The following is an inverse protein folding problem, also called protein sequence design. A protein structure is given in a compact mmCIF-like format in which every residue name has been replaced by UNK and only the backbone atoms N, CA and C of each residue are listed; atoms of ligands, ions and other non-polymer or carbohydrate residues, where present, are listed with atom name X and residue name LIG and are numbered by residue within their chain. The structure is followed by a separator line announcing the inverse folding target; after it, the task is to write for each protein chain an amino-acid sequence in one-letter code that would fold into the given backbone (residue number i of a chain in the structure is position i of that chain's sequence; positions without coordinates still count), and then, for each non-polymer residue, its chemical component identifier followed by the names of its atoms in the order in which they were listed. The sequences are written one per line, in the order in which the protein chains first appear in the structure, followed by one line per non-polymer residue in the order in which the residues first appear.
data_IF_324548897836
#
_entry.id   IF_324548897836
#
_cell.length_a   1.000
_cell.length_b   1.000
_cell.length_c   1.000
_cell.angle_alpha   90.00
_cell.angle_beta   90.00
_cell.angle_gamma   90.00
#
_symmetry.space_group_name_H-M   'P 1'
#
loop_
_entity.id
_entity.type
_entity.pdbx_description
1 polymer ?
#
# COMPACT_ATOMS: atom_id res chain seq x y z
N UNK A 1 10.62 12.78 11.50
CA UNK A 1 9.50 12.70 12.65
C UNK A 1 8.47 13.57 11.75
N UNK A 2 8.10 12.24 11.69
CA UNK A 2 6.23 12.87 11.07
C UNK A 2 5.70 11.64 11.23
N UNK A 3 4.67 12.22 12.03
CA UNK A 3 3.40 11.35 12.47
C UNK A 3 2.53 12.47 11.49
N UNK A 4 1.83 11.12 10.59
CA UNK A 4 1.12 12.34 9.70
C UNK A 4 -0.30 13.01 10.43
N UNK A 5 -0.26 14.57 10.89
CA UNK A 5 -1.67 15.22 10.71
C UNK A 5 -2.73 13.91 10.35
N UNK A 6 -3.21 13.41 10.91
CA UNK A 6 -4.98 12.80 10.06
C UNK A 6 -5.96 14.16 10.02
N UNK A 7 -5.64 14.54 8.48
CA UNK A 7 -6.43 15.51 7.77
C UNK A 7 -7.68 15.05 8.14
N UNK A 8 -8.13 14.76 8.77
CA UNK A 8 -10.05 14.87 8.57
C UNK A 8 -10.77 15.35 7.79
N UNK A 9 -10.14 16.80 7.29
CA UNK A 9 -11.09 17.62 6.57
C UNK A 9 -10.17 17.15 4.95
N UNK A 10 -10.92 16.96 3.90
CA UNK A 10 -11.05 16.88 3.17
C UNK A 10 -10.65 18.36 2.62
N UNK A 11 -9.71 18.68 1.88
CA UNK A 11 -9.34 20.11 1.55
C UNK A 11 -10.05 20.63 0.27
N UNK A 12 -10.74 21.61 0.58
CA UNK A 12 -11.68 22.51 -0.75
C UNK A 12 -13.29 21.91 0.05
N UNK A 13 -13.37 20.33 0.43
CA UNK A 13 -14.59 19.80 0.83
C UNK A 13 -15.74 21.06 1.38
N UNK A 14 -17.15 20.55 1.29
CA UNK A 14 -18.17 21.10 1.91
C UNK A 14 -18.98 19.63 3.03
N UNK A 15 -18.87 18.36 3.14
CA UNK A 15 -19.54 17.48 3.85
C UNK A 15 -19.14 17.87 5.12
N UNK A 16 -19.78 18.69 6.04
CA UNK A 16 -19.01 18.80 7.53
C UNK A 16 -19.47 17.81 8.37
N UNK A 17 -20.46 17.02 8.26
CA UNK A 17 -20.71 15.94 8.73
C UNK A 17 -20.11 14.52 8.58
N UNK A 18 -19.83 14.39 7.29
CA UNK A 18 -18.61 13.08 7.37
C UNK A 18 -17.30 13.38 7.87
N UNK A 19 -16.65 14.65 7.61
CA UNK A 19 -15.05 15.29 8.38
C UNK A 19 -15.90 14.70 9.77
N UNK A 20 -16.57 15.42 10.65
CA UNK A 20 -16.47 15.10 11.94
C UNK A 20 -16.79 13.61 11.91
N UNK A 21 -17.79 13.35 11.75
CA UNK A 21 -17.80 11.49 12.30
C UNK A 21 -16.29 11.30 11.69
N UNK A 22 -15.59 11.21 11.00
CA UNK A 22 -14.18 10.89 10.40
C UNK A 22 -13.39 11.27 11.54
N UNK A 23 -13.02 12.74 11.80
CA UNK A 23 -12.31 13.22 13.10
C UNK A 23 -12.64 12.99 14.20
N UNK A 24 -13.79 12.61 14.90
CA UNK A 24 -13.86 11.88 16.08
C UNK A 24 -13.75 10.39 16.32
N UNK A 25 -13.17 9.61 14.86
CA UNK A 25 -12.77 8.20 14.73
C UNK A 25 -13.78 7.39 14.92
N UNK A 26 -15.30 7.63 14.77
CA UNK A 26 -16.36 7.39 14.15
C UNK A 26 -16.57 6.61 12.91
N UNK A 27 -15.80 6.25 12.52
CA UNK A 27 -15.62 5.60 11.45
C UNK A 27 -16.49 4.29 10.51
N UNK A 28 -17.34 3.78 11.39
CA UNK A 28 -18.66 3.17 10.68
C UNK A 28 -19.70 3.99 10.68
N UNK A 29 -19.73 5.20 11.53
CA UNK A 29 -20.82 5.87 11.28
C UNK A 29 -20.34 6.60 10.06
N UNK A 30 -19.43 7.28 9.53
CA UNK A 30 -18.91 8.03 8.37
C UNK A 30 -19.32 7.04 7.48
N UNK A 31 -19.08 5.71 7.53
CA UNK A 31 -18.98 4.90 6.16
C UNK A 31 -20.57 4.64 6.14
N UNK A 32 -21.47 4.50 6.92
CA UNK A 32 -22.79 4.01 7.01
C UNK A 32 -23.87 5.44 6.30
N UNK A 33 -23.20 6.75 6.84
CA UNK A 33 -23.85 8.16 6.18
C UNK A 33 -23.71 8.01 4.68
N UNK A 34 -22.24 7.84 4.64
CA UNK A 34 -21.51 8.48 3.49
C UNK A 34 -22.15 7.38 2.28
N UNK A 35 -22.25 6.10 2.59
CA UNK A 35 -23.12 5.11 2.01
C UNK A 35 -24.61 5.01 1.30
N UNK A 36 -25.25 6.11 2.47
CA UNK A 36 -26.44 6.44 2.35
C UNK A 36 -26.55 7.77 1.43
N UNK A 37 -25.45 8.62 1.55
CA UNK A 37 -25.55 9.84 0.94
C UNK A 37 -25.24 9.35 -0.36
N UNK A 38 -24.69 8.59 -0.96
CA UNK A 38 -23.91 8.09 -2.54
C UNK A 38 -25.67 7.29 -3.19
N UNK A 39 -26.21 6.74 -2.81
CA UNK A 39 -27.39 6.77 -3.18
C UNK A 39 -28.52 7.68 -3.23
N UNK A 40 -28.56 9.16 -2.97
CA UNK A 40 -29.26 9.81 -3.62
C UNK A 40 -28.72 10.73 -4.24
N UNK A 41 -29.68 11.03 -5.20
CA UNK A 41 -29.37 11.67 -6.59
C UNK A 41 -28.33 12.87 -6.52
N UNK A 42 -28.71 14.02 -6.01
CA UNK A 42 -27.69 15.07 -5.43
C UNK A 42 -26.48 14.92 -4.91
N UNK A 43 -26.23 13.98 -4.46
CA UNK A 43 -25.08 13.23 -4.01
C UNK A 43 -24.30 12.23 -4.77
N UNK A 44 -24.82 11.69 -5.80
CA UNK A 44 -24.77 10.56 -6.84
C UNK A 44 -22.79 10.81 -7.50
N UNK A 45 -22.97 11.96 -7.60
CA UNK A 45 -21.45 12.40 -8.79
C UNK A 45 -20.66 13.02 -7.11
N UNK A 46 -20.62 12.96 -6.28
CA UNK A 46 -19.94 13.78 -5.53
C UNK A 46 -18.44 12.98 -5.22
N UNK A 47 -17.16 13.26 -5.09
CA UNK A 47 -16.10 12.55 -5.12
C UNK A 47 -15.76 13.21 -3.58
N UNK A 48 -16.22 14.02 -2.91
CA UNK A 48 -15.88 14.01 -1.64
C UNK A 48 -16.70 13.19 -0.59
N UNK A 49 -17.95 12.36 -0.97
CA UNK A 49 -18.77 11.63 -0.15
C UNK A 49 -17.69 10.01 -0.54
N UNK A 50 -17.18 9.72 -1.71
CA UNK A 50 -16.78 8.66 -2.13
C UNK A 50 -15.60 8.54 -1.64
N UNK A 51 -14.84 9.52 -1.10
CA UNK A 51 -13.61 9.80 -0.50
C UNK A 51 -13.45 9.49 0.97
N UNK A 52 -15.10 9.74 1.38
CA UNK A 52 -14.70 9.56 2.90
C UNK A 52 -15.15 8.06 3.54
N UNK A 53 -15.93 8.41 2.21
CA UNK A 53 -16.37 6.83 2.37
C UNK A 53 -15.59 5.69 2.12
N UNK A 54 -14.40 5.75 1.30
CA UNK A 54 -13.32 4.87 1.21
C UNK A 54 -12.18 4.90 2.11
N UNK A 55 -11.97 5.95 2.98
CA UNK A 55 -10.96 6.29 3.92
C UNK A 55 -12.17 5.38 5.06
N UNK A 56 -12.69 6.10 5.19
CA UNK A 56 -13.78 4.69 6.81
C UNK A 56 -13.06 3.45 6.38
N UNK A 57 -13.72 2.80 5.18
CA UNK A 57 -13.54 1.54 5.15
C UNK A 57 -11.94 1.27 5.71
N UNK A 58 -11.02 1.78 5.05
CA UNK A 58 -9.62 1.25 5.25
C UNK A 58 -9.77 1.55 6.76
N UNK A 59 -10.21 2.50 7.51
CA UNK A 59 -9.82 2.49 9.04
C UNK A 59 -10.68 1.51 9.51
N UNK A 60 -11.87 1.16 8.92
CA UNK A 60 -13.08 -0.17 9.47
C UNK A 60 -12.00 -1.49 9.20
N UNK A 61 -11.63 -1.53 7.91
CA UNK A 61 -10.01 -2.69 8.06
C UNK A 61 -9.23 -2.95 9.16
N UNK A 62 -8.36 -1.88 9.42
CA UNK A 62 -7.54 -1.66 10.57
C UNK A 62 -8.12 -1.91 11.70
N UNK A 63 -9.68 -1.49 12.11
CA UNK A 63 -10.31 -1.92 13.26
C UNK A 63 -10.40 -3.83 13.33
N UNK A 64 -10.72 -4.16 12.38
CA UNK A 64 -11.17 -6.12 11.80
C UNK A 64 -9.55 -6.53 12.44
N UNK A 65 -9.04 -6.44 11.47
CA UNK A 65 -7.28 -6.02 12.03
C UNK A 65 -7.22 -6.53 13.76
N UNK A 66 -7.37 -5.35 14.28
CA UNK A 66 -7.02 -5.23 15.92
C UNK A 66 -8.31 -5.91 16.44
N UNK A 67 -9.48 -6.13 16.19
CA UNK A 67 -10.69 -7.12 16.97
C UNK A 67 -11.08 -7.70 15.51
N UNK A 68 -11.25 -8.84 15.63
CA UNK A 68 -11.57 -9.63 14.80
C UNK A 68 -13.22 -10.48 15.10
N UNK A 69 -13.44 -10.02 16.21
CA UNK A 69 -15.26 -10.15 16.80
C UNK A 69 -16.11 -9.10 16.36
N UNK A 70 -15.21 -8.22 15.22
CA UNK A 70 -15.85 -7.00 14.79
C UNK A 70 -16.65 -7.97 13.82
N UNK A 71 -15.74 -9.02 13.06
CA UNK A 71 -16.08 -9.75 11.93
C UNK A 71 -17.50 -10.62 12.27
N UNK A 72 -17.34 -10.87 13.45
CA UNK A 72 -18.79 -11.32 13.50
C UNK A 72 -19.72 -10.35 13.88
N UNK A 73 -19.75 -9.12 14.35
CA UNK A 73 -21.12 -8.40 14.69
C UNK A 73 -21.14 -7.83 13.39
N UNK A 74 -20.27 -7.82 12.43
CA UNK A 74 -20.51 -7.12 10.59
C UNK A 74 -20.17 -7.99 9.61
N UNK A 75 -20.05 -8.92 9.22
CA UNK A 75 -20.11 -9.77 7.93
C UNK A 75 -19.39 -8.81 7.04
N UNK A 76 -20.46 -8.43 6.73
CA UNK A 76 -19.58 -7.19 5.53
C UNK A 76 -18.57 -6.42 5.83
N UNK A 77 -17.82 -6.15 7.02
CA UNK A 77 -16.54 -5.67 7.16
C UNK A 77 -15.21 -6.54 6.99
N UNK A 78 -15.80 -7.77 6.25
CA UNK A 78 -14.38 -8.64 5.78
C UNK A 78 -13.69 -8.47 4.78
N UNK A 79 -14.84 -7.35 3.58
CA UNK A 79 -15.14 -6.63 2.78
C UNK A 79 -14.29 -5.68 2.21
N UNK A 80 -13.76 -5.11 3.74
CA UNK A 80 -13.83 -3.20 3.76
C UNK A 80 -12.96 -3.05 3.41
N UNK A 81 -11.58 -3.79 3.23
CA UNK A 81 -10.39 -2.88 2.28
C UNK A 81 -10.89 -3.27 0.81
N UNK A 82 -11.65 -4.13 0.19
CA UNK A 82 -12.30 -3.70 -1.31
C UNK A 82 -12.78 -2.84 -1.67
N UNK A 83 -13.75 -2.51 -0.85
CA UNK A 83 -14.87 -1.48 -0.90
C UNK A 83 -13.59 -0.02 -0.64
N UNK A 84 -12.44 -0.02 0.22
CA UNK A 84 -11.85 1.32 0.29
C UNK A 84 -11.45 1.29 -1.46
N UNK A 85 -10.83 0.44 -1.76
CA UNK A 85 -9.80 0.57 -3.37
C UNK A 85 -11.07 0.80 -4.51
N UNK A 86 -12.26 0.28 -4.29
CA UNK A 86 -13.20 0.42 -4.98
C UNK A 86 -13.74 2.05 -5.09
N UNK A 87 -14.25 2.72 -3.78
CA UNK A 87 -14.68 3.97 -3.77
C UNK A 87 -13.65 5.33 -3.99
N UNK A 88 -12.04 4.53 -3.41
CA UNK A 88 -11.62 5.77 -3.80
C UNK A 88 -10.98 5.59 -5.54
N UNK A 89 -11.17 4.31 -6.40
CA UNK A 89 -11.18 4.86 -7.77
C UNK A 89 -12.76 5.45 -8.32
N UNK A 90 -13.49 5.14 -7.32
CA UNK A 90 -14.73 6.30 -7.71
C UNK A 90 -14.62 7.64 -7.78
N UNK A 91 -14.08 7.87 -6.44
CA UNK A 91 -13.45 9.17 -6.31
C UNK A 91 -12.84 9.94 -7.05
N UNK A 92 -11.88 9.22 -7.71
CA UNK A 92 -10.71 9.79 -8.44
C UNK A 92 -11.72 9.63 -9.90
N UNK A 93 -12.52 9.07 -10.22
CA UNK A 93 -13.47 8.70 -11.47
C UNK A 93 -14.46 10.12 -11.86
N UNK A 94 -15.16 10.54 -10.72
CA UNK A 94 -16.04 11.56 -9.87
C UNK A 94 -15.08 12.70 -10.44
N UNK A 95 -13.85 13.19 -9.77
CA UNK A 95 -13.47 14.64 -9.96
C UNK A 95 -12.24 14.44 -11.28
N UNK A 96 -12.46 13.89 -12.21
CA UNK A 96 -11.61 13.54 -13.23
C UNK A 96 -11.99 14.84 -13.93
N UNK A 97 -12.99 15.76 -14.11
CA UNK A 97 -13.55 16.50 -14.42
C UNK A 97 -13.51 18.13 -14.37
N UNK A 98 -13.64 17.74 -12.68
CA UNK A 98 -13.57 18.65 -12.19
C UNK A 98 -12.21 19.45 -11.13
N UNK A 99 -11.52 18.43 -11.25
CA UNK A 99 -10.10 18.58 -10.17
C UNK A 99 -10.15 19.56 -9.48
N UNK A 100 -11.15 19.40 -8.21
CA UNK A 100 -11.55 20.08 -6.88
C UNK A 100 -10.60 19.21 -5.88
N UNK A 101 -10.60 18.01 -5.98
CA UNK A 101 -10.26 17.11 -4.69
C UNK A 101 -9.08 16.96 -5.18
N UNK A 102 -9.06 16.29 -6.14
CA UNK A 102 -7.46 15.44 -6.51
C UNK A 102 -6.61 17.07 -7.19
N UNK A 103 -5.44 16.89 -6.95
CA UNK A 103 -4.48 15.96 -6.51
C UNK A 103 -4.50 16.13 -4.64
N UNK A 104 -5.04 17.75 -4.16
CA UNK A 104 -5.09 18.26 -3.27
C UNK A 104 -4.79 17.35 -1.82
N UNK A 105 -5.94 16.06 -1.89
CA UNK A 105 -6.55 15.36 -1.19
C UNK A 105 -5.44 13.98 -1.36
N UNK A 106 -4.37 13.51 -1.77
CA UNK A 106 -4.15 12.63 -2.32
C UNK A 106 -3.09 12.21 -0.74
N UNK A 107 -3.25 12.54 -0.05
CA UNK A 107 -2.57 12.43 1.46
C UNK A 107 -3.41 11.22 2.01
N UNK A 108 -5.17 10.91 1.79
CA UNK A 108 -6.00 10.35 1.78
C UNK A 108 -6.31 9.01 1.22
N UNK A 109 -5.41 9.06 -0.43
CA UNK A 109 -5.27 8.01 -0.98
C UNK A 109 -3.97 7.36 -0.97
N UNK A 110 -2.92 7.93 -0.40
CA UNK A 110 -1.44 7.33 0.16
C UNK A 110 -2.16 6.75 1.48
N UNK A 111 -2.28 7.08 2.77
CA UNK A 111 -3.18 6.45 3.44
C UNK A 111 -4.20 5.10 3.04
N UNK A 112 -4.80 4.76 2.21
CA UNK A 112 -5.33 3.78 1.99
C UNK A 112 -4.84 2.89 1.24
N UNK A 113 -3.49 3.15 0.63
CA UNK A 113 -2.59 2.77 -0.50
C UNK A 113 -1.65 1.70 0.86
N UNK A 114 -1.22 2.45 1.87
CA UNK A 114 -0.27 1.97 3.19
C UNK A 114 -1.18 1.33 3.73
N UNK A 115 -2.39 1.56 4.29
CA UNK A 115 -3.06 0.13 4.46
C UNK A 115 -2.85 -1.25 4.08
N UNK A 116 -3.56 -1.03 2.82
CA UNK A 116 -3.39 -2.19 1.95
C UNK A 116 -1.98 -3.13 1.83
N UNK A 117 -0.74 -2.36 2.31
CA UNK A 117 0.54 -3.42 2.72
C UNK A 117 0.44 -4.60 3.82
N UNK A 118 -0.58 -4.50 4.19
CA UNK A 118 -0.97 -6.11 5.42
C UNK A 118 -1.47 -7.06 4.42
N UNK A 119 -2.11 -6.76 3.55
CA UNK A 119 -2.18 -8.15 1.98
C UNK A 119 -1.13 -8.24 1.42
N UNK A 120 -0.35 -7.55 0.95
CA UNK A 120 0.80 -7.71 0.54
C UNK A 120 1.76 -8.75 1.37
N UNK A 121 1.88 -8.06 3.02
CA UNK A 121 2.49 -8.73 4.09
C UNK A 121 2.74 -10.31 4.01
N UNK A 122 1.43 -10.31 4.31
CA UNK A 122 0.18 -11.44 4.22
C UNK A 122 0.82 -12.55 3.54
N UNK A 123 0.64 -12.16 2.17
CA UNK A 123 0.91 -12.96 0.99
C UNK A 123 2.30 -13.28 0.93
N UNK A 124 3.29 -12.69 1.25
CA UNK A 124 4.40 -12.38 0.93
C UNK A 124 5.08 -13.39 2.21
N UNK A 125 4.59 -13.70 3.25
CA UNK A 125 4.62 -14.38 4.55
C UNK A 125 4.23 -16.30 3.97
N UNK A 126 3.19 -16.20 3.22
CA UNK A 126 2.60 -17.83 3.16
C UNK A 126 3.64 -17.50 1.50
N UNK A 127 4.09 -17.18 1.16
CA UNK A 127 4.37 -17.65 -0.15
C UNK A 127 3.68 -17.35 -1.38
N UNK A 128 2.87 -16.87 -1.28
CA UNK A 128 1.69 -16.49 -2.31
C UNK A 128 2.45 -15.55 -3.21
N UNK A 129 3.36 -15.18 -4.17
CA UNK A 129 3.87 -13.80 -4.71
C UNK A 129 2.81 -13.44 -5.40
N UNK A 130 2.47 -13.95 -6.54
CA UNK A 130 1.43 -13.69 -7.56
C UNK A 130 0.17 -13.21 -6.77
N UNK A 131 -0.41 -13.49 -5.73
CA UNK A 131 -1.42 -12.99 -5.09
C UNK A 131 -1.23 -11.53 -4.47
N UNK A 132 -0.46 -11.61 -3.82
CA UNK A 132 0.62 -10.48 -3.27
C UNK A 132 0.64 -9.23 -4.49
N UNK A 133 1.12 -9.45 -5.48
CA UNK A 133 1.59 -8.79 -7.23
C UNK A 133 -0.12 -8.48 -7.26
N UNK A 134 -0.78 -9.17 -7.56
CA UNK A 134 -2.46 -9.17 -7.69
C UNK A 134 -2.96 -7.72 -6.81
N UNK A 135 -2.86 -7.84 -5.45
CA UNK A 135 -3.03 -6.47 -4.65
C UNK A 135 -2.20 -5.35 -4.77
N UNK A 136 -1.34 -5.43 -4.85
CA UNK A 136 -0.05 -4.26 -5.62
C UNK A 136 -0.91 -3.75 -6.78
N UNK A 137 -1.12 -4.08 -7.24
CA UNK A 137 -1.89 -3.45 -8.46
C UNK A 137 -3.01 -3.11 -8.37
N UNK A 138 -4.00 -3.49 -7.85
CA UNK A 138 -5.05 -2.85 -7.23
C UNK A 138 -4.79 -1.66 -6.49
N UNK A 139 -3.88 -2.09 -5.25
CA UNK A 139 -3.50 -0.89 -4.47
C UNK A 139 -2.78 0.41 -5.61
N UNK A 140 -2.01 0.08 -6.59
CA UNK A 140 -1.49 1.23 -7.03
C UNK A 140 -2.71 2.07 -8.10
N UNK A 141 -3.79 1.32 -8.92
CA UNK A 141 -4.68 2.10 -9.07
C UNK A 141 -5.02 3.05 -8.11
N UNK A 142 -5.15 2.80 -6.67
CA UNK A 142 -5.73 4.14 -6.28
C UNK A 142 -4.87 5.27 -5.79
N UNK A 143 -3.59 4.76 -5.32
CA UNK A 143 -2.22 5.64 -5.24
C UNK A 143 -0.87 5.13 -5.94
N UNK A 144 0.06 5.92 -6.61
CA UNK A 144 1.33 5.32 -6.91
C UNK A 144 2.15 6.21 -7.23
N UNK A 145 3.24 5.90 -6.30
CA UNK A 145 4.80 6.47 -6.16
C UNK A 145 5.49 5.30 -7.20
N UNK A 146 6.99 5.96 -6.84
CA UNK A 146 7.93 5.35 -6.86
C UNK A 146 8.41 3.88 -6.33
N UNK A 147 8.47 4.35 -4.93
CA UNK A 147 8.37 3.13 -4.15
C UNK A 147 7.45 1.80 -4.67
N UNK A 148 6.37 2.24 -5.00
CA UNK A 148 5.16 1.42 -5.42
C UNK A 148 5.53 1.05 -6.82
N UNK A 149 6.00 1.63 -7.72
CA UNK A 149 6.07 0.91 -8.52
C UNK A 149 7.49 0.07 -8.80
N UNK A 150 8.33 0.35 -8.29
CA UNK A 150 9.70 -0.55 -7.50
C UNK A 150 9.15 -1.65 -6.75
N UNK A 151 8.22 -1.81 -6.22
CA UNK A 151 8.03 -3.23 -5.37
C UNK A 151 7.26 -4.03 -6.57
N UNK A 152 6.56 -3.30 -7.38
CA UNK A 152 5.49 -4.16 -8.24
C UNK A 152 6.60 -4.28 -9.47
N UNK A 153 7.53 -3.77 -10.18
CA UNK A 153 8.67 -4.36 -10.27
C UNK A 153 9.78 -5.52 -9.96
N UNK A 154 9.68 -5.70 -9.03
CA UNK A 154 10.50 -6.56 -8.09
C UNK A 154 9.40 -8.00 -7.87
N UNK A 155 8.22 -7.62 -7.51
CA UNK A 155 7.19 -8.70 -7.76
C UNK A 155 7.02 -9.27 -8.73
N UNK A 156 6.68 -8.27 -10.01
CA UNK A 156 6.57 -9.07 -11.44
C UNK A 156 7.82 -9.93 -11.75
N UNK A 157 9.02 -9.83 -11.56
CA UNK A 157 10.30 -10.60 -11.86
C UNK A 157 9.94 -11.92 -10.90
N UNK A 158 9.54 -11.69 -9.46
CA UNK A 158 9.74 -12.83 -8.93
C UNK A 158 8.51 -14.08 -9.15
N UNK A 159 7.61 -13.13 -9.89
CA UNK A 159 6.34 -14.38 -11.00
C UNK A 159 6.55 -14.70 -12.22
N UNK A 160 7.99 -14.08 -12.88
CA UNK A 160 8.23 -14.47 -13.98
C UNK A 160 7.94 -13.47 -15.29
N UNK A 161 6.99 -12.87 -15.06
CA UNK A 161 6.82 -11.36 -15.78
C UNK A 161 8.01 -10.29 -15.55
N UNK A 162 8.93 -10.73 -16.54
CA UNK A 162 10.15 -10.03 -16.40
C UNK A 162 10.22 -8.73 -17.31
N UNK A 163 8.78 -8.75 -18.04
CA UNK A 163 8.72 -7.78 -19.62
C UNK A 163 8.04 -6.79 -18.67
N UNK A 164 7.36 -6.86 -17.48
CA UNK A 164 6.81 -5.76 -17.27
C UNK A 164 7.74 -5.42 -15.80
N UNK A 165 8.88 -6.21 -15.30
CA UNK A 165 9.45 -5.92 -13.91
C UNK A 165 10.63 -5.32 -14.49
N UNK A 166 11.61 -5.93 -15.19
CA UNK A 166 12.73 -4.72 -15.50
C UNK A 166 12.40 -3.53 -16.52
N UNK A 167 11.63 -3.13 -16.87
CA UNK A 167 11.51 -1.95 -17.39
C UNK A 167 11.53 -0.96 -15.65
N UNK A 168 10.71 -1.07 -14.81
CA UNK A 168 10.52 -0.55 -13.75
C UNK A 168 11.62 -0.78 -12.15
N UNK A 169 12.23 -1.46 -12.35
CA UNK A 169 13.41 -1.78 -11.94
C UNK A 169 14.83 -0.90 -12.36
N UNK A 170 14.74 -0.63 -13.86
CA UNK A 170 15.23 -0.30 -14.33
C UNK A 170 15.17 1.34 -14.30
N UNK A 171 14.05 1.81 -14.39
CA UNK A 171 13.97 3.31 -14.35
C UNK A 171 14.24 4.34 -12.66
N UNK A 172 13.45 2.67 -11.53
CA UNK A 172 13.94 2.76 -10.32
C UNK A 172 15.82 3.21 -10.29
N UNK A 173 16.70 2.36 -10.77
CA UNK A 173 17.71 2.34 -10.46
C UNK A 173 18.60 3.33 -11.25
N UNK A 174 18.20 3.81 -12.30
CA UNK A 174 18.93 5.20 -13.09
C UNK A 174 18.08 6.42 -12.76
N UNK A 175 16.68 6.54 -11.63
CA UNK A 175 16.47 7.85 -10.55
C UNK A 175 17.22 7.88 -9.36
N UNK A 176 17.97 6.47 -8.84
CA UNK A 176 18.71 6.10 -7.76
C UNK A 176 20.24 6.75 -8.03
N UNK A 177 20.51 6.15 -8.96
CA UNK A 177 22.14 6.85 -9.72
C UNK A 177 22.21 8.09 -10.25
N UNK A 178 20.93 8.67 -10.64
CA UNK A 178 21.23 10.35 -10.98
C UNK A 178 21.02 11.18 -9.97
N UNK A 179 20.35 10.66 -8.86
CA UNK A 179 19.90 11.80 -7.75
C UNK A 179 21.32 11.91 -6.50
N UNK A 180 21.19 12.90 -6.36
CA UNK A 180 22.32 13.74 -5.39
C UNK A 180 21.41 13.17 -3.65
N UNK A 181 20.30 13.60 -3.75
CA UNK A 181 19.34 13.29 -2.73
C UNK A 181 18.50 13.24 -2.94
N UNK A 182 17.03 11.88 -2.04
CA UNK A 182 15.83 12.21 -2.56
C UNK A 182 14.93 12.30 -0.94
N UNK A 183 13.73 12.73 -1.90
CA UNK A 183 13.06 13.16 -0.82
C UNK A 183 12.10 12.39 -0.33
N UNK A 184 12.10 12.24 1.28
CA UNK A 184 11.84 11.37 2.42
C UNK A 184 10.21 11.07 1.80
N UNK A 185 9.13 9.93 1.99
CA UNK A 185 8.11 9.92 1.45
C UNK A 185 7.81 8.68 2.49
N UNK A 186 6.17 8.81 3.35
CA UNK A 186 5.64 8.27 3.89
C UNK A 186 5.85 6.84 3.27
N UNK A 187 5.98 6.11 2.32
CA UNK A 187 5.96 4.96 1.60
C UNK A 187 7.26 4.44 1.43
N UNK A 188 8.50 5.25 1.80
CA UNK A 188 9.57 4.77 1.59
C UNK A 188 10.13 3.39 2.41
N UNK A 189 9.27 2.79 3.21
CA UNK A 189 9.49 1.06 3.76
C UNK A 189 8.81 0.53 2.51
N UNK A 190 8.01 0.46 1.99
CA UNK A 190 7.59 0.11 0.77
C UNK A 190 9.27 0.00 -0.08
N UNK A 191 9.68 0.77 -0.55
CA UNK A 191 10.77 0.53 -1.51
C UNK A 191 12.20 -0.24 -0.44
N UNK A 192 12.14 -0.31 0.67
CA UNK A 192 13.31 -0.96 1.56
C UNK A 192 12.97 -2.44 1.55
N UNK A 193 11.62 -2.36 1.43
CA UNK A 193 10.57 -4.25 1.67
C UNK A 193 11.23 -4.99 0.22
N UNK A 194 11.01 -3.72 -0.64
CA UNK A 194 11.21 -4.66 -2.11
C UNK A 194 12.55 -4.42 -2.41
N UNK A 195 13.76 -3.65 -2.03
CA UNK A 195 15.35 -4.51 -1.80
C UNK A 195 15.30 -5.58 -1.11
N UNK A 196 14.77 -5.57 0.30
CA UNK A 196 14.74 -6.81 0.92
C UNK A 196 14.47 -8.30 -0.06
N UNK A 197 13.43 -8.27 -0.44
CA UNK A 197 12.23 -9.30 -1.48
C UNK A 197 13.55 -9.50 -2.43
N UNK A 198 14.06 -8.49 -3.16
CA UNK A 198 14.67 -8.82 -4.38
C UNK A 198 16.21 -9.39 -4.27
N UNK A 199 16.84 -9.18 -3.15
CA UNK A 199 18.01 -9.35 -3.09
C UNK A 199 17.60 -10.91 -2.42
N UNK A 200 16.98 -11.52 -1.30
CA UNK A 200 16.55 -12.50 -1.49
C UNK A 200 15.90 -13.34 -2.14
N UNK A 201 15.18 -12.68 -3.60
CA UNK A 201 15.00 -13.32 -4.64
C UNK A 201 16.13 -13.98 -5.01
N UNK A 202 17.12 -13.03 -5.60
CA UNK A 202 18.37 -13.26 -6.51
C UNK A 202 19.79 -14.48 -5.28
N UNK A 203 19.29 -14.35 -4.57
CA UNK A 203 20.31 -15.15 -3.77
C UNK A 203 19.42 -16.54 -3.16
N UNK A 204 18.40 -16.52 -3.55
CA UNK A 204 17.99 -17.82 -3.23
C UNK A 204 17.13 -18.78 -4.82
N UNK A 205 17.75 -17.90 -5.84
CA UNK A 205 18.10 -18.90 -7.00
C UNK A 205 18.65 -20.77 -6.94
N UNK A 206 18.23 -21.20 -8.08
CA UNK A 206 19.40 -22.49 -8.14
C UNK A 206 20.64 -22.36 -8.24
N UNK A 207 20.79 -21.19 -8.96
CA UNK A 207 22.06 -20.53 -8.74
C UNK A 207 22.28 -19.27 -8.41
N UNK A 208 22.50 -18.96 -7.28
CA UNK A 208 22.75 -17.51 -6.71
C UNK A 208 22.99 -16.57 -7.92
N UNK A 209 22.28 -15.73 -7.85
CA UNK A 209 23.04 -14.59 -8.91
C UNK A 209 23.86 -13.20 -7.88
N UNK A 210 25.01 -13.56 -7.20
CA UNK A 210 25.64 -12.99 -6.38
C UNK A 210 25.43 -11.70 -6.51
N UNK A 211 26.75 -11.34 -7.76
CA UNK A 211 26.86 -9.55 -7.80
C UNK A 211 25.60 -8.94 -8.24
N UNK A 212 24.27 -9.36 -8.80
CA UNK A 212 23.09 -8.89 -9.17
C UNK A 212 22.91 -8.09 -7.72
N UNK A 213 22.45 -9.55 -6.48
CA UNK A 213 22.06 -9.15 -5.13
C UNK A 213 22.86 -8.26 -4.54
N UNK A 214 24.28 -8.46 -4.86
CA UNK A 214 25.20 -7.26 -4.17
C UNK A 214 24.85 -5.85 -4.79
N UNK A 215 24.82 -5.61 -6.32
CA UNK A 215 24.57 -4.55 -6.68
C UNK A 215 23.10 -3.69 -6.63
N UNK A 216 21.84 -4.69 -5.97
CA UNK A 216 20.57 -4.46 -5.50
C UNK A 216 20.99 -3.61 -4.04
N UNK A 217 21.75 -4.60 -3.47
CA UNK A 217 22.00 -4.37 -1.94
C UNK A 217 23.06 -2.77 -1.98
N UNK A 218 23.96 -2.81 -3.14
CA UNK A 218 24.65 -1.32 -2.87
C UNK A 218 23.63 -0.44 -3.12
N UNK A 219 23.13 -0.63 -3.98
CA UNK A 219 22.02 0.61 -4.13
C UNK A 219 20.88 1.39 -3.41
N UNK A 220 20.42 0.14 -2.46
CA UNK A 220 19.41 0.01 -1.36
C UNK A 220 19.94 1.13 -0.19
N UNK A 221 21.12 0.93 0.23
CA UNK A 221 22.23 1.23 1.00
C UNK A 221 22.65 2.69 1.01
N UNK A 222 23.08 2.65 -0.50
CA UNK A 222 23.00 4.39 -0.85
C UNK A 222 21.80 5.33 -0.51
N UNK A 223 20.64 4.53 -1.10
CA UNK A 223 19.27 5.49 -1.04
C UNK A 223 18.60 5.57 0.08
N UNK A 224 18.81 4.41 1.05
CA UNK A 224 18.98 4.72 2.84
C UNK A 224 20.43 3.97 3.26
N UNK A 225 21.12 5.35 3.64
CA UNK A 225 22.12 4.73 4.20
C UNK A 225 22.02 4.09 6.14
N UNK A 226 21.02 4.77 6.22
CA UNK A 226 20.94 4.28 7.74
C UNK A 226 19.72 3.29 8.08
N UNK A 227 19.63 2.76 7.28
CA UNK A 227 18.97 1.58 7.41
C UNK A 227 19.42 -0.02 7.75
N UNK A 228 19.54 -0.44 8.94
CA UNK A 228 20.21 -1.90 9.10
C UNK A 228 19.82 -2.75 8.32
N UNK A 229 18.36 -3.35 7.93
CA UNK A 229 18.19 -4.00 7.39
C UNK A 229 18.97 -4.25 6.06
N UNK A 230 19.26 -3.20 4.96
CA UNK A 230 19.25 -3.16 3.86
C UNK A 230 21.39 -3.58 3.98
N UNK A 231 21.59 -3.09 5.12
CA UNK A 231 22.98 -3.10 5.44
C UNK A 231 23.48 -4.62 6.57
N UNK A 232 22.57 -5.00 6.57
CA UNK A 232 22.63 -6.73 6.83
C UNK A 232 22.48 -7.11 5.33
N UNK A 233 21.26 -7.05 4.72
CA UNK A 233 21.21 -7.58 3.25
C UNK A 233 22.61 -7.86 2.78
N UNK A 234 23.47 -6.73 2.65
CA UNK A 234 25.06 -6.97 1.91
C UNK A 234 25.98 -7.66 2.76
N UNK A 235 25.69 -7.90 4.16
CA UNK A 235 26.66 -8.25 4.92
C UNK A 235 26.43 -10.13 4.60
N UNK A 236 25.04 -10.10 4.55
CA UNK A 236 24.77 -11.98 4.06
C UNK A 236 25.23 -12.29 2.98
N UNK A 237 25.03 -11.02 1.96
CA UNK A 237 25.70 -11.45 0.46
C UNK A 237 27.10 -11.83 0.54
N UNK A 238 27.65 -11.31 1.58
CA UNK A 238 29.24 -11.22 1.57
C UNK A 238 30.23 -12.41 2.37
N UNK A 239 28.77 -12.89 3.47
CA UNK A 239 29.08 -14.09 4.31
C UNK A 239 27.65 -14.52 4.99
N UNK A 240 27.53 -15.79 3.57
CA UNK A 240 26.12 -16.66 3.62
C UNK A 240 25.93 -17.15 5.03
N UNK A 241 26.82 -17.43 5.79
CA UNK A 241 27.20 -18.31 7.16
C UNK A 241 26.61 -17.06 8.40
N UNK A 242 26.64 -15.94 7.97
CA UNK A 242 26.12 -14.65 8.84
C UNK A 242 25.14 -15.17 10.48
N UNK A 243 25.73 -15.95 11.23
CA UNK A 243 24.58 -16.35 12.25
C UNK A 243 23.83 -14.80 12.85
N UNK A 244 24.04 -13.53 12.50
CA UNK A 244 23.49 -12.70 13.03
C UNK A 244 21.78 -12.78 13.05
N UNK A 245 21.07 -11.88 14.01
CA UNK A 245 19.43 -12.02 13.38
C UNK A 245 19.49 -10.63 12.33
N UNK A 246 18.23 -11.31 12.03
CA UNK A 246 18.08 -10.17 10.30
C UNK A 246 16.89 -9.12 11.00
N UNK A 247 17.54 -7.99 11.12
CA UNK A 247 16.58 -6.81 11.31
C UNK A 247 15.65 -6.46 11.05
N UNK A 248 14.65 -5.98 11.76
CA UNK A 248 13.20 -5.45 10.88
C UNK A 248 13.44 -3.87 10.15
N UNK A 249 12.37 -3.76 9.36
CA UNK A 249 12.03 -2.22 8.64
C UNK A 249 11.85 -1.56 9.72
N UNK A 250 12.56 -0.96 10.40
CA UNK A 250 12.25 -0.14 11.55
C UNK A 250 11.09 0.95 11.25
N UNK A 251 11.49 1.58 9.65
CA UNK A 251 10.27 2.44 8.86
C UNK A 251 9.02 2.22 8.93
N UNK A 252 9.15 0.97 8.53
CA UNK A 252 7.73 0.10 8.07
C UNK A 252 7.37 -0.06 9.71
N UNK A 253 7.74 -0.21 10.86
CA UNK A 253 7.22 -0.26 12.17
C UNK A 253 6.53 0.41 13.07
N UNK A 254 7.07 1.80 12.28
CA UNK A 254 7.25 3.46 13.22
C UNK A 254 5.52 3.67 12.34
N UNK A 255 5.51 2.54 11.00
CA UNK A 255 4.50 3.38 10.09
C UNK A 255 3.21 2.65 10.12
N UNK A 256 3.04 1.81 10.05
CA UNK A 256 2.26 0.62 10.26
C UNK A 256 2.59 0.22 12.25
N UNK A 257 1.31 1.08 12.72
CA UNK A 257 1.25 0.66 14.10
C UNK A 257 1.23 -1.13 14.45
N UNK A 258 1.87 -1.90 15.51
CA UNK A 258 2.17 -3.00 15.09
C UNK A 258 0.53 -3.24 15.38
N UNK A 259 -0.10 -4.41 14.10
CA UNK A 259 -1.18 -4.96 14.46
C UNK A 259 -0.30 -6.70 14.33
N UNK A 260 -1.20 -7.17 14.76
CA UNK A 260 -1.22 -8.79 14.34
C UNK A 260 -1.84 -9.45 14.04
N UNK A 261 -1.23 -9.50 12.24
CA UNK A 261 -2.67 -10.29 11.22
C UNK A 261 -2.87 -11.89 11.73
N UNK A 262 -4.26 -11.61 12.99
CA UNK A 262 -4.77 -12.94 12.91
C UNK A 262 -5.74 -13.52 12.08
N UNK A 263 -6.07 -12.84 11.16
CA UNK A 263 -7.32 -12.90 10.22
C UNK A 263 -7.52 -12.74 9.11
N UNK A 264 -6.61 -12.43 8.13
CA UNK A 264 -7.02 -12.34 6.32
C UNK A 264 -7.26 -13.58 5.86
N UNK A 265 -8.10 -13.51 5.26
CA UNK A 265 -9.23 -14.45 5.22
C UNK A 265 -8.41 -15.37 4.06
N UNK A 266 -8.40 -16.68 3.96
CA UNK A 266 -7.53 -17.22 3.00
C UNK A 266 -8.79 -17.72 0.99
N UNK A 267 -9.45 -17.51 1.32
CA UNK A 267 -10.94 -17.35 0.68
C UNK A 267 -11.02 -16.06 0.40
N UNK A 268 -10.30 -15.11 -0.02
CA UNK A 268 -11.01 -14.11 -0.89
C UNK A 268 -10.81 -14.91 -2.18
N UNK A 269 -12.12 -15.09 -3.01
CA UNK A 269 -12.31 -15.35 -4.12
C UNK A 269 -12.44 -14.29 -4.75
N UNK A 270 -11.44 -14.00 -5.80
CA UNK A 270 -10.80 -13.18 -6.72
C UNK A 270 -12.72 -12.21 -7.43
N UNK A 271 -13.33 -11.77 -6.62
CA UNK A 271 -14.54 -10.83 -7.41
C UNK A 271 -13.37 -9.54 -8.14
N UNK A 272 -12.99 -10.44 -8.91
CA UNK A 272 -12.64 -9.36 -10.08
C UNK A 272 -14.07 -8.14 -10.03
N UNK A 273 -14.63 -7.28 -9.49
CA UNK A 273 -15.15 -5.96 -9.94
C UNK A 273 -14.85 -5.71 -11.34
N UNK A 274 -15.29 -6.47 -12.55
CA UNK A 274 -15.58 -6.03 -13.58
C UNK A 274 -15.74 -4.61 -13.77
N UNK A 275 -14.71 -3.44 -13.93
CA UNK A 275 -15.01 -2.46 -14.27
C UNK A 275 -16.08 -2.43 -15.82
N UNK A 276 -16.96 -3.58 -15.93
CA UNK A 276 -18.03 -3.17 -17.15
C UNK A 276 -19.28 -1.76 -16.33
N UNK A 277 -18.93 -0.64 -17.11
CA UNK A 277 -19.86 0.36 -17.47
C UNK A 277 -18.73 1.15 -18.26
N UNK A 278 -18.47 1.08 -19.00
CA UNK A 278 -18.10 1.97 -20.30
C UNK A 278 -19.56 2.59 -21.30
N UNK A 279 -19.92 3.51 -20.34
CA UNK A 279 -20.57 4.18 -21.23
C UNK A 279 -20.85 5.41 -20.67
#
# INVERSE_FOLDING_TARGET
MFVSVLNAQVIGGRQTKLEKFYAEERWEDCAFRAERMVLQEKYKNDPEINLYLAASYAKVFLMCLEDSTLLNKVPEYLNAYNYALKYSTVAKRKDKKTQIIFPKNNFMLEEIAITGIHYIDHYMSIKRVPKANSYLRKIMKVYSDENFKFLNGVLSVMTGDTATGNPLIRETFANIDSRKAREELNTDFIMIDAFDYYVNFLMNQETPLVDSAKNVANRGVKCFPDCELLKYNLKLIDDPELKAEKPKNEKKKLILKSIVLNSLNENDEDDDVDDEDDD
#
